data_IF_351911639154
#
_entry.id   IF_351911639154
#
_cell.length_a   1.000
_cell.length_b   1.000
_cell.length_c   1.000
_cell.angle_alpha   90.00
_cell.angle_beta   90.00
_cell.angle_gamma   90.00
#
_symmetry.space_group_name_H-M   'P 1'
#
loop_
_entity.id
_entity.type
_entity.pdbx_description
1 polymer ?
#
# COMPACT_ATOMS: atom_id res chain seq x y z
N UNK A 1 14.89 -20.33 -8.26
CA UNK A 1 13.43 -20.04 -7.96
C UNK A 1 13.97 -20.28 -9.45
N UNK A 2 13.14 -21.30 -10.67
CA UNK A 2 12.61 -21.10 -12.02
C UNK A 2 11.01 -20.21 -12.04
N UNK A 3 10.84 -19.32 -12.38
CA UNK A 3 9.87 -18.31 -12.81
C UNK A 3 9.65 -19.00 -14.52
N UNK A 4 8.29 -19.74 -14.01
CA UNK A 4 7.77 -19.66 -15.30
C UNK A 4 6.89 -18.08 -16.15
N UNK A 5 5.93 -18.45 -17.02
CA UNK A 5 4.89 -17.38 -17.86
C UNK A 5 4.38 -17.02 -16.28
N UNK A 6 5.17 -15.65 -15.95
CA UNK A 6 4.59 -14.83 -14.80
C UNK A 6 4.54 -13.00 -15.71
N UNK A 7 3.12 -12.69 -15.09
CA UNK A 7 2.92 -11.76 -15.67
C UNK A 7 3.57 -10.24 -15.06
N UNK A 8 3.12 -9.98 -13.37
CA UNK A 8 3.20 -9.50 -12.47
C UNK A 8 3.92 -10.54 -11.81
N UNK A 9 4.78 -9.61 -11.08
CA UNK A 9 5.88 -10.14 -9.53
C UNK A 9 5.83 -8.86 -8.39
N UNK A 10 5.24 -9.25 -7.41
CA UNK A 10 4.89 -7.69 -6.07
C UNK A 10 6.09 -8.84 -5.28
N UNK A 11 6.54 -7.56 -4.67
CA UNK A 11 8.09 -8.14 -3.47
C UNK A 11 7.51 -7.02 -2.56
N UNK A 12 7.12 -7.38 -1.68
CA UNK A 12 7.16 -7.27 -0.49
C UNK A 12 8.39 -7.08 0.34
N UNK A 13 8.70 -5.76 1.01
CA UNK A 13 9.80 -4.97 0.93
C UNK A 13 9.94 -5.08 2.93
N UNK A 14 10.78 -5.08 3.54
CA UNK A 14 11.05 -4.42 5.14
C UNK A 14 11.08 -3.30 5.05
N UNK A 15 10.50 -2.31 6.18
CA UNK A 15 9.67 -1.22 6.39
C UNK A 15 11.20 -0.16 6.05
N UNK A 16 11.39 0.85 5.29
CA UNK A 16 12.26 2.08 6.08
C UNK A 16 12.73 2.32 4.57
N UNK A 17 14.39 2.56 4.60
CA UNK A 17 15.03 2.87 3.94
C UNK A 17 16.75 2.31 3.78
N UNK A 18 16.64 1.04 4.55
CA UNK A 18 17.46 -0.07 4.69
C UNK A 18 18.52 -0.78 3.89
N UNK A 19 19.48 -1.10 3.59
CA UNK A 19 19.73 -1.71 2.75
C UNK A 19 19.32 -3.05 1.87
N UNK A 20 18.62 -3.90 2.07
CA UNK A 20 17.75 -4.58 1.69
C UNK A 20 16.77 -3.49 0.17
N UNK A 21 16.03 -2.57 0.78
CA UNK A 21 15.27 -2.06 -0.20
C UNK A 21 16.33 -1.37 -1.61
N UNK A 22 17.70 -1.15 -0.91
CA UNK A 22 18.36 -0.54 -2.00
C UNK A 22 19.23 -1.69 -2.80
N UNK A 23 18.89 -2.48 -2.32
CA UNK A 23 19.75 -3.69 -3.25
C UNK A 23 18.87 -4.24 -4.24
N UNK A 24 17.54 -3.90 -3.54
CA UNK A 24 16.37 -4.74 -4.41
C UNK A 24 16.24 -3.72 -5.87
N UNK A 25 16.42 -2.41 -5.60
CA UNK A 25 15.94 -1.27 -6.67
C UNK A 25 17.27 -0.74 -7.36
N UNK A 26 18.73 -1.86 -7.27
CA UNK A 26 19.79 -1.61 -7.64
C UNK A 26 19.53 -2.90 -8.70
N UNK A 27 19.03 -4.01 -8.45
CA UNK A 27 19.56 -5.43 -8.75
C UNK A 27 18.43 -6.06 -9.37
N UNK A 28 17.73 -5.32 -9.28
CA UNK A 28 16.17 -6.13 -9.83
C UNK A 28 15.69 -4.64 -11.09
N UNK A 29 15.29 -4.96 -11.77
CA UNK A 29 14.71 -3.88 -12.81
C UNK A 29 13.24 -3.55 -11.94
N UNK A 30 12.74 -2.79 -10.83
CA UNK A 30 11.77 -2.59 -10.74
C UNK A 30 11.03 -1.41 -11.69
N UNK A 31 9.73 -1.78 -11.72
CA UNK A 31 9.06 -0.78 -12.55
C UNK A 31 8.05 0.66 -11.98
N UNK A 32 8.38 -0.20 -11.02
CA UNK A 32 7.50 0.90 -9.69
C UNK A 32 7.52 0.38 -8.62
N UNK A 33 7.46 1.16 -7.31
CA UNK A 33 7.12 1.29 -6.13
C UNK A 33 5.41 1.73 -5.40
N UNK A 34 4.71 0.76 -5.14
CA UNK A 34 3.63 0.90 -3.66
C UNK A 34 3.90 1.51 -2.39
N UNK A 35 3.45 2.82 -1.93
CA UNK A 35 3.76 3.04 -0.15
C UNK A 35 2.72 2.69 0.09
N UNK A 36 2.95 2.02 1.15
CA UNK A 36 1.80 1.41 2.00
C UNK A 36 2.43 2.62 3.89
N UNK A 37 1.12 3.24 4.03
CA UNK A 37 1.46 4.11 4.88
C UNK A 37 0.29 3.53 6.06
N UNK A 38 0.26 4.00 7.18
CA UNK A 38 -1.04 4.74 7.75
C UNK A 38 -0.90 6.20 8.29
N UNK A 39 -2.21 6.78 8.54
CA UNK A 39 -2.19 8.26 9.43
C UNK A 39 -1.62 8.78 10.33
N UNK A 40 -0.87 7.80 10.89
CA UNK A 40 0.15 8.48 12.16
C UNK A 40 1.67 9.50 11.25
N UNK A 41 1.33 10.41 11.91
CA UNK A 41 2.72 11.61 11.28
C UNK A 41 3.78 11.13 11.60
N UNK A 42 4.49 10.25 12.45
CA UNK A 42 5.59 9.99 12.37
C UNK A 42 6.15 8.88 10.82
N UNK A 43 5.07 8.02 10.68
CA UNK A 43 4.85 7.10 10.11
C UNK A 43 5.03 8.07 7.92
N UNK A 44 4.28 8.75 8.00
CA UNK A 44 4.41 9.75 7.01
C UNK A 44 5.96 10.08 6.85
N UNK A 45 6.18 10.71 7.97
CA UNK A 45 8.17 11.14 7.80
C UNK A 45 9.09 9.76 7.41
N UNK A 46 8.67 8.71 7.52
CA UNK A 46 9.23 7.57 6.95
C UNK A 46 9.27 7.27 5.63
N UNK A 47 7.51 7.44 5.27
CA UNK A 47 7.24 7.44 3.68
C UNK A 47 7.91 8.25 2.74
N UNK A 48 7.86 10.08 3.47
CA UNK A 48 8.49 10.71 2.81
C UNK A 48 9.93 10.53 2.40
N UNK A 49 10.66 9.80 3.30
CA UNK A 49 11.96 9.69 3.46
C UNK A 49 12.04 8.31 2.04
N UNK A 50 11.26 7.36 2.10
CA UNK A 50 11.66 6.27 1.38
C UNK A 50 11.42 6.63 -0.36
N UNK A 51 9.90 7.76 -0.50
CA UNK A 51 9.96 8.44 -1.65
C UNK A 51 11.15 9.00 -2.27
N UNK A 52 12.11 9.71 -1.58
CA UNK A 52 13.26 10.75 -1.85
C UNK A 52 14.06 9.67 -1.98
N UNK A 53 14.33 8.20 -1.31
CA UNK A 53 14.96 7.15 -1.68
C UNK A 53 14.75 6.85 -3.08
N UNK A 54 13.79 6.48 -3.19
CA UNK A 54 13.21 6.21 -5.08
C UNK A 54 13.43 7.04 -5.90
N UNK A 55 13.60 8.11 -5.73
CA UNK A 55 13.63 9.27 -6.70
C UNK A 55 15.43 9.36 -6.87
N UNK A 56 16.24 9.08 -5.87
CA UNK A 56 17.83 9.26 -6.14
C UNK A 56 18.04 8.01 -6.87
N UNK A 57 17.18 7.00 -6.61
CA UNK A 57 17.40 5.36 -7.65
C UNK A 57 16.69 5.59 -8.46
N UNK A 58 16.38 6.64 -9.13
CA UNK A 58 15.98 6.92 -10.62
C UNK A 58 14.64 5.30 -10.72
N UNK A 59 13.74 5.33 -9.16
CA UNK A 59 12.24 4.18 -9.26
C UNK A 59 11.26 4.67 -9.05
N UNK A 60 10.62 4.82 -9.75
CA UNK A 60 8.94 5.49 -9.91
C UNK A 60 8.07 5.36 -9.03
N UNK A 61 7.36 6.18 -7.86
CA UNK A 61 6.65 6.12 -6.92
C UNK A 61 5.27 6.13 -7.54
N UNK A 62 4.57 5.16 -7.55
CA UNK A 62 3.60 4.35 -8.25
C UNK A 62 2.01 5.99 -7.72
N UNK A 63 2.53 5.26 -6.18
CA UNK A 63 1.03 5.77 -5.49
C UNK A 63 1.12 5.26 -3.80
N UNK A 64 0.60 5.69 -3.25
CA UNK A 64 0.50 5.54 -1.91
C UNK A 64 -1.42 4.93 -1.31
N UNK A 65 -0.91 3.92 -0.66
CA UNK A 65 -2.20 3.21 0.61
C UNK A 65 -2.07 3.85 1.63
N UNK A 66 -3.01 3.75 1.78
CA UNK A 66 -3.17 4.82 3.66
C UNK A 66 -4.12 3.11 4.21
N UNK A 67 -3.43 2.15 4.82
CA UNK A 67 -4.16 0.98 5.75
C UNK A 67 -4.40 1.48 6.93
N UNK A 68 -4.61 1.25 7.72
CA UNK A 68 -5.67 1.53 8.79
C UNK A 68 -6.23 3.30 9.30
N UNK A 69 -6.59 3.29 8.03
CA UNK A 69 -7.01 4.98 7.84
C UNK A 69 -8.82 4.90 8.59
N UNK A 70 -9.54 3.91 9.20
CA UNK A 70 -11.29 4.33 9.50
C UNK A 70 -10.70 3.04 10.29
N UNK A 71 -12.38 2.86 10.77
CA UNK A 71 -12.92 1.79 11.67
C UNK A 71 -14.14 2.29 10.70
N UNK A 72 -14.69 0.82 10.70
CA UNK A 72 -16.00 0.47 10.44
C UNK A 72 -16.66 0.12 11.81
N UNK A 73 -17.69 0.89 11.65
CA UNK A 73 -18.77 0.64 12.98
C UNK A 73 -19.74 -0.77 12.94
N UNK A 74 -19.61 -1.73 13.64
CA UNK A 74 -19.70 -2.87 12.97
C UNK A 74 -21.39 -3.38 12.92
N UNK A 75 -22.34 -1.91 13.76
CA UNK A 75 -23.77 -1.70 13.43
C UNK A 75 -24.09 -1.06 12.85
N UNK A 76 -23.82 0.35 12.47
CA UNK A 76 -23.96 1.00 12.00
C UNK A 76 -23.40 1.21 10.60
N UNK A 77 -22.61 0.52 10.20
CA UNK A 77 -21.36 0.66 9.28
C UNK A 77 -20.68 2.13 8.93
N UNK A 78 -21.18 3.13 9.74
CA UNK A 78 -20.29 4.22 9.97
C UNK A 78 -18.91 3.92 9.97
N UNK A 79 -18.18 5.24 9.07
CA UNK A 79 -16.87 5.36 8.98
C UNK A 79 -16.04 6.31 10.68
N UNK A 80 -15.60 5.90 11.17
CA UNK A 80 -14.84 6.71 12.59
C UNK A 80 -13.65 6.77 12.08
N UNK A 81 -13.59 8.10 11.74
CA UNK A 81 -12.10 8.52 11.37
C UNK A 81 -10.88 8.91 12.76
N UNK A 82 -10.06 8.41 13.12
CA UNK A 82 -9.09 8.22 14.22
C UNK A 82 -8.35 9.74 13.72
N UNK A 83 -8.21 10.09 12.44
CA UNK A 83 -7.06 10.86 12.10
C UNK A 83 -7.69 12.20 10.73
N UNK A 84 -6.43 12.91 10.80
CA UNK A 84 -7.17 13.87 9.60
C UNK A 84 -6.79 13.64 8.22
N UNK A 85 -7.67 13.83 7.26
CA UNK A 85 -7.24 13.57 6.13
C UNK A 85 -6.31 14.39 5.65
N UNK A 86 -6.36 15.62 6.06
CA UNK A 86 -5.13 16.26 5.81
C UNK A 86 -3.54 15.87 5.81
N UNK A 87 -3.68 15.02 6.64
CA UNK A 87 -2.61 14.26 6.56
C UNK A 87 -2.01 13.64 5.36
N UNK A 88 -2.29 12.65 4.69
CA UNK A 88 -2.26 12.13 3.80
C UNK A 88 -2.29 13.22 2.30
N UNK A 89 -3.30 13.40 2.23
CA UNK A 89 -3.06 14.65 1.11
C UNK A 89 -1.76 15.80 0.60
N UNK A 90 -1.45 15.77 2.29
CA UNK A 90 0.10 16.85 1.87
C UNK A 90 0.95 15.62 2.33
N UNK A 91 1.36 14.85 2.46
CA UNK A 91 2.08 13.70 2.52
C UNK A 91 1.99 13.14 0.45
N UNK A 92 0.87 12.90 0.36
CA UNK A 92 0.84 12.98 -1.50
C UNK A 92 1.56 14.22 -2.39
N UNK A 93 1.12 15.32 -2.01
CA UNK A 93 1.72 16.96 -2.50
C UNK A 93 3.12 16.70 -2.05
N UNK A 94 3.21 16.51 -0.81
CA UNK A 94 4.51 17.02 -0.76
C UNK A 94 5.42 15.91 -1.19
N UNK A 95 5.25 14.14 -2.05
CA UNK A 95 5.77 13.38 -2.42
C UNK A 95 5.62 13.21 -3.99
N UNK A 96 4.50 14.47 -4.47
CA UNK A 96 4.04 14.53 -6.02
C UNK A 96 3.51 13.23 -6.59
N UNK A 97 2.69 12.77 -5.30
CA UNK A 97 2.44 10.95 -5.70
C UNK A 97 0.89 10.62 -5.39
N UNK A 98 0.05 9.95 -5.85
CA UNK A 98 -1.45 9.66 -6.15
C UNK A 98 -1.67 9.29 -4.59
N UNK A 99 -2.99 9.44 -3.98
CA UNK A 99 -3.57 8.17 -3.17
C UNK A 99 -4.22 7.15 -4.26
N UNK A 100 -3.97 5.99 -3.86
CA UNK A 100 -4.75 5.10 -4.43
C UNK A 100 -6.11 4.54 -3.85
N UNK A 101 -5.94 5.00 -2.36
CA UNK A 101 -7.15 4.56 -1.76
C UNK A 101 -6.80 4.30 -0.04
N UNK A 102 -7.80 4.28 0.85
CA UNK A 102 -7.69 4.06 1.65
C UNK A 102 -8.35 2.77 2.87
N UNK A 103 -7.66 1.95 2.99
CA UNK A 103 -8.28 0.84 3.88
C UNK A 103 -8.66 0.70 5.44
N UNK A 104 -9.61 0.60 5.45
CA UNK A 104 -10.65 -0.17 7.23
C UNK A 104 -9.12 -0.52 7.96
N UNK A 105 -9.26 -0.67 9.68
CA UNK A 105 -9.14 -1.12 10.61
C UNK A 105 -9.97 -3.13 10.78
N UNK A 106 -9.53 -4.07 9.33
CA UNK A 106 -10.44 -4.63 9.85
C UNK A 106 -9.40 -6.54 10.42
N UNK A 107 -10.08 -6.64 11.38
CA UNK A 107 -9.45 -8.03 11.83
C UNK A 107 -9.23 -8.74 10.32
N UNK A 108 -9.96 -8.79 9.07
CA UNK A 108 -9.77 -9.67 8.24
C UNK A 108 -8.69 -9.31 7.16
N UNK A 109 -8.25 -8.01 7.18
CA UNK A 109 -7.37 -7.50 6.36
C UNK A 109 -5.86 -7.56 8.03
N UNK A 110 -5.99 -7.79 8.79
CA UNK A 110 -4.32 -8.22 9.88
C UNK A 110 -4.56 -9.82 9.82
N UNK A 111 -5.53 -10.67 9.53
CA UNK A 111 -4.82 -11.91 9.11
C UNK A 111 -5.27 -12.17 8.10
N UNK A 112 -4.61 -11.44 7.02
CA UNK A 112 -4.94 -11.99 5.59
C UNK A 112 -4.47 -13.20 5.01
N UNK A 113 -3.45 -13.56 6.01
CA UNK A 113 -2.87 -15.07 5.77
C UNK A 113 -3.64 -15.99 6.17
N UNK A 114 -4.65 -15.96 6.56
CA UNK A 114 -5.45 -17.12 6.54
C UNK A 114 -6.79 -17.01 5.52
N UNK A 115 -6.89 -16.09 5.05
CA UNK A 115 -7.64 -15.86 3.30
C UNK A 115 -8.31 -16.95 2.87
N UNK A 116 -7.18 -17.86 2.39
CA UNK A 116 -7.93 -19.24 2.08
C UNK A 116 -8.49 -20.08 2.78
N UNK A 117 -8.85 -19.87 4.59
CA UNK A 117 -9.23 -20.31 5.14
C UNK A 117 -10.88 -19.62 5.61
N UNK A 118 -10.77 -18.43 5.20
CA UNK A 118 -11.84 -17.51 5.25
C UNK A 118 -13.19 -17.86 4.39
N UNK A 119 -14.39 -18.21 4.93
CA UNK A 119 -15.52 -17.76 4.17
C UNK A 119 -15.14 -17.07 2.79
N UNK A 120 -16.37 -17.88 1.93
CA UNK A 120 -16.62 -16.53 0.60
C UNK A 120 -17.47 -15.10 0.85
N UNK A 121 -17.69 -15.20 1.72
CA UNK A 121 -18.44 -13.55 2.53
C UNK A 121 -17.56 -12.67 2.97
N UNK A 122 -16.52 -13.68 3.97
CA UNK A 122 -15.50 -12.95 3.78
C UNK A 122 -14.39 -12.42 3.24
N UNK A 123 -14.29 -13.81 2.15
CA UNK A 123 -13.28 -13.40 1.10
C UNK A 123 -13.69 -12.11 0.45
N UNK A 124 -15.59 -12.30 -0.51
CA UNK A 124 -15.81 -11.41 -0.73
C UNK A 124 -15.80 -9.77 -0.34
N UNK A 125 -15.46 -9.65 0.62
CA UNK A 125 -15.48 -8.06 1.53
C UNK A 125 -13.75 -8.29 0.89
N UNK A 126 -13.30 -8.45 1.81
CA UNK A 126 -11.82 -8.11 1.16
C UNK A 126 -11.23 -8.07 0.16
N UNK A 127 -11.86 -8.96 -1.06
CA UNK A 127 -11.88 -8.32 -2.36
C UNK A 127 -12.16 -6.81 -2.55
N UNK A 128 -13.62 -6.24 -2.21
CA UNK A 128 -14.53 -5.36 -2.05
C UNK A 128 -13.14 -4.24 -2.03
N UNK A 129 -12.38 -4.56 -0.86
CA UNK A 129 -11.30 -3.24 -0.39
C UNK A 129 -10.58 -3.26 -1.17
N UNK A 130 -10.02 -4.17 -1.75
CA UNK A 130 -8.62 -3.92 -2.28
C UNK A 130 -8.51 -4.40 -4.09
N UNK A 131 -9.62 -4.78 -4.74
CA UNK A 131 -10.24 -5.03 -6.39
C UNK A 131 -9.65 -3.29 -6.78
N UNK A 132 -10.71 -2.28 -6.33
CA UNK A 132 -10.28 -1.24 -6.88
C UNK A 132 -8.73 -0.48 -6.80
N UNK A 133 -8.28 -0.82 -5.82
CA UNK A 133 -6.88 -0.52 -5.69
C UNK A 133 -6.02 -1.32 -6.41
N UNK A 134 -5.88 -2.03 -6.62
CA UNK A 134 -5.70 -3.02 -7.29
C UNK A 134 -5.71 -3.07 -9.00
N UNK A 135 -6.43 -2.98 -9.63
CA UNK A 135 -6.78 -2.72 -11.03
C UNK A 135 -5.93 -0.94 -10.90
N UNK A 136 -6.43 -0.02 -10.02
CA UNK A 136 -5.60 1.34 -11.07
C UNK A 136 -4.33 0.79 -10.45
N UNK A 137 -3.13 0.33 -9.66
CA UNK A 137 -1.99 0.11 -9.55
C UNK A 137 -1.60 -0.79 -10.76
N UNK A 138 -2.17 -1.77 -11.27
CA UNK A 138 -2.20 -2.44 -12.42
C UNK A 138 -2.33 -1.79 -13.96
N UNK A 139 -3.01 -0.60 -14.07
CA UNK A 139 -3.26 -0.13 -14.70
C UNK A 139 -2.09 1.26 -15.06
N UNK A 140 -1.56 1.40 -13.74
CA UNK A 140 -0.13 2.38 -14.30
C UNK A 140 0.76 1.60 -14.04
N UNK A 141 1.12 0.38 -14.36
CA UNK A 141 1.97 -0.56 -14.44
C UNK A 141 2.26 -0.82 -15.99
N UNK A 142 1.30 -1.23 -16.91
CA UNK A 142 1.41 -1.24 -18.16
C UNK A 142 1.31 -0.27 -18.89
#
# INVERSE_FOLDING_TARGET
IIWKDIDYMFIDMPPGTGDVALTIMQSIPVQGVVMVSTPQPMVSMIVEKACHMCEKMEVKVLGIIENMAYLECPNCHERIEFYKKEDVETLCNSTCTKLYGTLPMLDLIRDINEYDAYSKEQQEKVDAYISDIATEVLEDIA
#
